data_IF_263526653241
#
_entry.id   IF_263526653241
#
_cell.length_a   1.000
_cell.length_b   1.000
_cell.length_c   1.000
_cell.angle_alpha   90.00
_cell.angle_beta   90.00
_cell.angle_gamma   90.00
#
_symmetry.space_group_name_H-M   'P 1'
#
loop_
_entity.id
_entity.type
_entity.pdbx_description
1 polymer ?
#
# COMPACT_ATOMS: atom_id res chain seq x y z
N UNK A 1 57.75 10.01 29.10
CA UNK A 1 57.05 9.05 28.30
C UNK A 1 56.03 10.14 28.10
N UNK A 2 55.42 10.30 26.94
CA UNK A 2 54.31 11.11 26.90
C UNK A 2 53.39 10.22 26.02
N UNK A 3 52.48 9.78 26.67
CA UNK A 3 50.97 8.94 26.82
C UNK A 3 49.99 9.76 25.97
N UNK A 4 49.90 9.78 24.49
CA UNK A 4 48.99 10.73 23.88
C UNK A 4 48.07 10.08 23.95
N UNK A 5 46.57 10.36 24.65
CA UNK A 5 45.91 9.41 24.53
C UNK A 5 44.82 9.97 23.90
N UNK A 6 44.83 9.48 22.64
CA UNK A 6 43.81 9.80 21.57
C UNK A 6 42.41 9.24 21.63
N UNK A 7 41.59 10.34 22.00
CA UNK A 7 40.04 10.39 22.42
C UNK A 7 39.66 9.45 20.59
N UNK A 8 39.27 8.30 20.63
CA UNK A 8 38.04 8.12 19.51
C UNK A 8 36.78 8.20 20.18
N UNK A 9 36.54 9.54 19.28
CA UNK A 9 34.51 9.65 19.43
C UNK A 9 34.48 9.24 18.29
N UNK A 10 33.60 8.18 19.26
CA UNK A 10 32.65 6.83 18.25
C UNK A 10 31.37 7.51 18.28
N UNK A 11 30.84 8.14 16.82
CA UNK A 11 29.98 8.73 16.03
C UNK A 11 28.85 7.37 16.12
N UNK A 12 28.31 7.27 17.11
CA UNK A 12 27.16 6.25 16.86
C UNK A 12 26.16 6.97 16.40
N UNK A 13 25.87 7.10 14.44
CA UNK A 13 24.98 7.59 14.17
C UNK A 13 23.72 6.59 14.32
N UNK A 14 22.33 7.11 15.30
CA UNK A 14 21.43 6.63 15.37
C UNK A 14 21.00 6.31 13.91
N UNK A 15 20.52 5.45 13.48
CA UNK A 15 19.60 4.93 12.20
C UNK A 15 18.65 5.28 12.68
N UNK A 16 17.95 6.48 12.38
CA UNK A 16 16.78 6.80 12.70
C UNK A 16 15.86 5.92 11.74
N UNK A 17 15.08 5.00 12.31
CA UNK A 17 13.99 4.66 11.36
C UNK A 17 13.46 5.74 10.74
N UNK A 18 13.57 5.47 9.24
CA UNK A 18 12.64 6.34 8.49
C UNK A 18 11.43 6.31 8.86
N UNK A 19 10.76 7.40 8.55
CA UNK A 19 9.67 7.44 9.08
C UNK A 19 8.80 6.51 8.14
N UNK A 20 8.51 5.32 8.42
CA UNK A 20 7.30 4.84 8.02
C UNK A 20 5.95 5.74 7.16
N UNK A 21 5.43 5.38 6.20
CA UNK A 21 4.56 6.23 5.42
C UNK A 21 2.98 6.14 6.51
N UNK A 22 3.14 7.03 7.83
CA UNK A 22 2.53 7.22 9.07
C UNK A 22 1.76 8.16 7.84
N UNK A 23 0.27 8.38 7.83
CA UNK A 23 -0.87 8.77 7.51
C UNK A 23 -1.31 8.34 6.21
N UNK A 24 -0.62 7.48 4.98
CA UNK A 24 -0.87 7.11 3.91
C UNK A 24 -2.20 6.77 3.89
N UNK A 25 -2.44 5.16 4.32
CA UNK A 25 -3.68 4.82 3.97
C UNK A 25 -4.38 4.40 5.26
N UNK A 26 -5.44 4.81 5.90
CA UNK A 26 -5.81 4.63 7.46
C UNK A 26 -7.16 3.44 7.33
N UNK A 27 -7.15 2.64 7.31
CA UNK A 27 -7.96 1.17 7.34
C UNK A 27 -8.17 0.71 5.89
N UNK A 28 -9.39 0.31 5.76
CA UNK A 28 -9.78 -0.84 4.51
C UNK A 28 -10.33 -0.05 3.93
N UNK A 29 -9.91 -0.08 2.41
CA UNK A 29 -10.69 0.59 1.08
C UNK A 29 -11.28 -0.41 0.47
N UNK A 30 -12.36 -0.20 -0.19
CA UNK A 30 -13.10 -1.20 -1.17
C UNK A 30 -13.28 0.01 -2.49
N UNK A 31 -13.69 -0.67 -3.62
CA UNK A 31 -14.06 0.16 -4.82
C UNK A 31 -15.65 0.53 -4.49
N UNK A 32 -16.23 0.47 -3.75
CA UNK A 32 -17.48 0.79 -4.05
C UNK A 32 -18.47 1.05 -2.24
N UNK A 33 -19.31 1.72 -1.99
CA UNK A 33 -20.26 1.72 -0.73
C UNK A 33 -20.73 0.40 -0.73
N UNK A 34 -21.13 -0.50 -1.77
CA UNK A 34 -22.03 -1.69 -1.81
C UNK A 34 -21.17 -2.32 -1.05
N UNK A 35 -19.48 -2.75 -1.77
CA UNK A 35 -19.16 -3.73 -1.29
C UNK A 35 -18.58 -3.32 0.29
N UNK A 36 -18.37 -1.96 0.95
CA UNK A 36 -18.16 -1.91 2.16
C UNK A 36 -19.45 -2.49 2.91
N UNK A 37 -21.05 -1.93 2.20
CA UNK A 37 -22.26 -2.15 3.14
C UNK A 37 -22.24 -3.90 3.50
N UNK A 38 -21.55 -4.72 2.15
CA UNK A 38 -21.60 -6.22 2.45
C UNK A 38 -20.22 -6.53 3.51
N UNK A 39 -19.04 -6.05 3.42
CA UNK A 39 -18.12 -6.08 4.40
C UNK A 39 -18.62 -5.90 6.03
N UNK A 40 -19.55 -5.12 6.09
CA UNK A 40 -20.28 -4.40 7.60
C UNK A 40 -20.76 -5.57 7.75
N UNK A 41 -21.83 -6.15 6.98
CA UNK A 41 -23.25 -7.38 7.14
C UNK A 41 -22.44 -8.58 7.46
N UNK A 42 -21.37 -8.97 6.52
CA UNK A 42 -21.04 -10.20 6.35
C UNK A 42 -19.70 -10.29 7.06
N UNK A 43 -18.22 -10.14 6.93
CA UNK A 43 -17.26 -9.86 7.01
C UNK A 43 -16.36 -9.67 6.02
N UNK A 44 -15.37 -8.79 6.05
CA UNK A 44 -14.33 -8.27 4.83
C UNK A 44 -13.46 -9.35 4.56
N UNK A 45 -13.74 -11.09 4.86
CA UNK A 45 -12.95 -11.60 4.38
C UNK A 45 -13.73 -12.45 3.59
N UNK A 46 -15.46 -12.53 3.49
CA UNK A 46 -16.43 -13.06 2.52
C UNK A 46 -15.91 -12.26 1.38
N UNK A 47 -15.66 -10.72 0.95
CA UNK A 47 -15.56 -9.58 0.16
C UNK A 47 -14.43 -10.66 -0.46
N UNK A 48 -13.11 -10.61 -0.05
CA UNK A 48 -12.13 -10.91 -0.32
C UNK A 48 -12.40 -12.61 -1.46
N UNK A 49 -12.56 -13.43 -0.36
CA UNK A 49 -13.00 -14.81 -0.61
C UNK A 49 -13.76 -14.56 -2.49
N UNK A 50 -14.79 -13.16 -2.45
CA UNK A 50 -15.69 -13.27 -3.62
C UNK A 50 -14.83 -12.90 -4.51
N UNK A 51 -13.73 -12.48 -4.85
CA UNK A 51 -12.21 -12.10 -5.47
C UNK A 51 -12.40 -10.00 -5.59
N UNK A 52 -13.16 -9.72 -4.81
CA UNK A 52 -12.85 -8.08 -4.91
C UNK A 52 -11.59 -7.85 -4.32
N UNK A 53 -10.64 -6.63 -4.44
CA UNK A 53 -9.89 -6.14 -3.70
C UNK A 53 -9.88 -5.46 -2.93
N UNK A 54 -8.89 -5.74 -1.97
CA UNK A 54 -9.32 -4.89 -0.77
C UNK A 54 -7.92 -4.28 -0.46
N UNK A 55 -7.92 -2.80 -0.42
CA UNK A 55 -6.86 -2.29 -0.31
C UNK A 55 -6.61 -1.67 1.39
N UNK A 56 -5.53 -1.59 2.11
CA UNK A 56 -4.65 -1.07 3.31
C UNK A 56 -3.55 -0.53 2.92
N UNK A 57 -3.13 -0.38 4.04
CA UNK A 57 -1.63 0.08 4.41
C UNK A 57 -0.19 -1.24 3.90
N UNK A 58 -0.72 -2.47 4.18
CA UNK A 58 -0.01 -3.49 3.67
C UNK A 58 -0.13 -3.26 2.34
N UNK A 59 -1.48 -2.73 2.01
CA UNK A 59 -1.20 -3.36 0.24
C UNK A 59 -2.53 -3.25 -0.23
N UNK A 60 -2.56 -4.21 -1.41
CA UNK A 60 -3.50 -4.87 -1.96
C UNK A 60 -3.91 -6.51 -1.70
N UNK A 61 -5.39 -6.69 -1.81
CA UNK A 61 -5.75 -8.01 -1.25
C UNK A 61 -6.79 -8.71 -2.19
N UNK A 62 -6.49 -9.93 -2.53
CA UNK A 62 -7.91 -10.72 -3.01
C UNK A 62 -7.63 -12.49 -2.59
N UNK A 63 -8.87 -13.16 -3.43
CA UNK A 63 -8.51 -14.53 -2.66
C UNK A 63 -7.37 -14.91 -3.47
N UNK A 64 -6.99 -14.84 -4.68
CA UNK A 64 -6.40 -15.21 -5.59
C UNK A 64 -4.58 -14.42 -5.75
N UNK A 65 -4.53 -12.88 -5.43
CA UNK A 65 -3.95 -11.64 -5.44
C UNK A 65 -3.58 -11.21 -4.43
N UNK A 66 -2.36 -10.90 -4.29
CA UNK A 66 -2.02 -10.06 -2.90
C UNK A 66 -0.65 -8.86 -3.68
N UNK A 67 -0.76 -7.84 -3.17
CA UNK A 67 0.29 -6.59 -3.55
C UNK A 67 0.72 -6.43 -2.33
N UNK A 68 2.01 -6.80 -2.02
CA UNK A 68 2.92 -6.29 -0.86
C UNK A 68 2.98 -5.04 -1.29
N UNK A 69 2.92 -3.81 -0.52
CA UNK A 69 3.65 -2.75 -0.20
C UNK A 69 4.84 -2.50 0.51
N UNK A 70 6.11 -2.19 -0.31
CA UNK A 70 7.38 -2.67 0.04
C UNK A 70 8.12 -1.32 0.61
N UNK A 71 7.84 0.10 -0.62
CA UNK A 71 8.54 1.20 0.03
C UNK A 71 7.07 2.42 -0.66
N UNK A 72 7.13 3.14 0.55
CA UNK A 72 6.20 4.43 0.46
C UNK A 72 7.08 5.85 0.20
N UNK A 73 7.12 6.55 -0.76
CA UNK A 73 7.33 7.82 -0.21
C UNK A 73 6.38 8.92 -0.72
N UNK A 74 6.06 9.93 0.29
CA UNK A 74 5.02 10.86 -0.19
C UNK A 74 5.90 12.31 -0.44
N UNK A 75 4.97 12.76 -1.64
CA UNK A 75 4.93 13.93 -2.59
C UNK A 75 5.20 15.15 -1.50
N UNK A 76 6.14 16.01 -1.89
CA UNK A 76 5.61 17.23 -0.91
C UNK A 76 5.08 18.34 -1.34
N UNK A 77 4.45 18.24 -2.55
CA UNK A 77 3.79 19.19 -3.54
C UNK A 77 2.42 18.94 -4.05
N UNK A 78 1.86 17.32 -3.50
CA UNK A 78 0.61 16.80 -3.99
C UNK A 78 0.20 15.96 -2.52
N UNK A 79 -1.12 15.57 -2.45
CA UNK A 79 -1.48 14.80 -1.40
C UNK A 79 -1.04 13.56 -2.38
N UNK A 80 -0.12 13.14 -2.76
CA UNK A 80 0.28 11.27 -3.48
C UNK A 80 1.41 10.78 -2.86
N UNK A 81 1.32 9.67 -2.98
CA UNK A 81 2.61 8.81 -2.59
C UNK A 81 2.85 8.10 -3.58
N UNK A 82 4.06 7.89 -3.83
CA UNK A 82 4.65 6.82 -4.72
C UNK A 82 5.18 5.61 -4.20
N UNK A 83 4.62 4.23 -4.53
CA UNK A 83 4.87 3.00 -3.91
C UNK A 83 5.42 2.33 -4.21
N UNK A 84 6.20 1.46 -4.40
CA UNK A 84 6.75 0.06 -4.88
C UNK A 84 6.40 -1.15 -4.32
N UNK A 85 5.69 -1.79 -5.07
CA UNK A 85 4.95 -3.30 -4.29
C UNK A 85 5.66 -3.98 -5.15
N UNK A 86 4.93 -5.67 -4.60
CA UNK A 86 5.63 -6.41 -4.97
C UNK A 86 4.20 -7.56 -5.56
N UNK A 87 3.79 -7.49 -6.59
CA UNK A 87 2.31 -8.60 -6.51
C UNK A 87 2.75 -10.07 -6.70
N UNK A 88 1.74 -10.53 -6.84
CA UNK A 88 1.61 -12.30 -6.77
C UNK A 88 0.02 -12.56 -6.95
N UNK A 89 0.47 -13.16 -7.92
CA UNK A 89 -0.77 -14.27 -8.43
C UNK A 89 -0.94 -15.73 -8.58
N UNK A 90 -1.58 -17.11 -9.24
CA UNK A 90 -0.93 -18.32 -9.13
C UNK A 90 -0.07 -17.99 -10.17
N UNK A 91 1.12 -18.74 -9.63
CA UNK A 91 2.50 -18.75 -10.37
C UNK A 91 3.21 -18.17 -11.11
N UNK A 92 2.95 -16.50 -10.48
CA UNK A 92 3.18 -15.34 -11.20
C UNK A 92 3.63 -14.44 -10.19
N UNK A 93 4.61 -13.89 -9.81
CA UNK A 93 5.34 -12.81 -9.36
C UNK A 93 6.33 -11.65 -9.85
N UNK A 94 5.59 -10.35 -9.45
CA UNK A 94 5.79 -9.38 -10.56
C UNK A 94 6.11 -7.60 -9.57
N UNK A 95 6.88 -6.64 -10.18
CA UNK A 95 7.21 -5.52 -9.43
C UNK A 95 5.50 -4.85 -9.79
N UNK A 96 5.16 -4.01 -9.05
CA UNK A 96 4.29 -2.85 -9.54
C UNK A 96 4.72 -1.20 -9.21
N UNK A 97 4.40 -0.14 -9.97
CA UNK A 97 5.02 1.03 -9.18
C UNK A 97 3.54 1.35 -8.93
N UNK A 98 2.74 1.86 -7.96
CA UNK A 98 1.61 2.22 -7.79
C UNK A 98 2.09 4.07 -7.60
N UNK A 99 1.21 5.48 -8.19
CA UNK A 99 1.07 6.50 -7.39
C UNK A 99 -0.42 6.18 -6.87
N UNK A 100 -0.55 6.50 -5.65
CA UNK A 100 -1.90 6.45 -4.81
C UNK A 100 -1.59 8.09 -4.26
N UNK A 101 -3.26 8.17 -4.25
CA UNK A 101 -3.60 10.41 -4.46
C UNK A 101 -4.59 10.31 -3.63
N UNK A 102 -4.52 10.92 -2.49
CA UNK A 102 -5.58 11.21 -2.17
C UNK A 102 -6.81 12.18 -2.41
N UNK A 103 -7.92 11.86 -2.83
CA UNK A 103 -8.62 12.56 -3.80
C UNK A 103 -9.69 13.50 -2.64
N UNK A 104 -10.09 12.56 -0.84
CA UNK A 104 -10.52 13.21 -0.31
C UNK A 104 -10.17 12.61 0.85
N UNK A 105 -10.67 13.30 2.29
CA UNK A 105 -10.73 12.20 3.39
C UNK A 105 -10.91 10.41 3.02
N UNK A 106 -12.13 10.20 2.17
CA UNK A 106 -12.53 9.04 2.29
C UNK A 106 -12.14 8.49 1.46
N UNK A 107 -11.71 8.87 0.04
CA UNK A 107 -11.47 8.59 -1.17
C UNK A 107 -9.99 8.77 -1.80
N UNK A 108 -9.37 7.55 -1.86
CA UNK A 108 -8.05 7.62 -2.62
C UNK A 108 -8.49 6.62 -4.43
N UNK A 109 -7.76 7.71 -4.95
CA UNK A 109 -7.19 6.41 -6.39
C UNK A 109 -6.05 6.06 -6.62
N UNK A 110 -5.62 4.82 -7.09
CA UNK A 110 -4.73 3.80 -7.68
C UNK A 110 -4.49 4.71 -8.57
N UNK A 111 -3.17 4.87 -9.20
CA UNK A 111 -2.76 4.52 -10.45
C UNK A 111 -1.30 3.57 -10.96
N UNK A 112 -1.38 2.47 -11.14
CA UNK A 112 -0.40 1.40 -11.50
C UNK A 112 0.61 1.43 -13.04
N UNK A 113 1.88 1.76 -12.67
CA UNK A 113 2.15 1.92 -13.68
C UNK A 113 3.76 0.80 -13.97
N UNK A 114 3.17 -0.12 -14.92
CA UNK A 114 3.51 -1.94 -15.37
C UNK A 114 3.90 -2.17 -16.55
N UNK A 115 5.00 -2.79 -16.92
CA UNK A 115 5.19 -2.83 -18.29
C UNK A 115 4.05 -3.62 -18.83
N UNK A 116 3.39 -3.05 -20.09
CA UNK A 116 2.30 -3.85 -20.09
C UNK A 116 2.83 -5.04 -21.41
N UNK A 117 2.49 -6.24 -20.70
CA UNK A 117 3.47 -7.56 -21.20
C UNK A 117 2.37 -8.29 -22.10
N UNK A 118 1.18 -7.84 -22.23
CA UNK A 118 -0.36 -7.95 -23.06
C UNK A 118 -1.21 -7.11 -22.67
N UNK A 119 -1.92 -6.60 -23.92
CA UNK A 119 -2.81 -5.58 -24.03
C UNK A 119 -4.31 -5.98 -23.52
N UNK A 120 -4.59 -7.74 -23.17
CA UNK A 120 -5.75 -7.87 -23.10
C UNK A 120 -5.70 -8.12 -21.27
N UNK A 121 -4.55 -7.88 -20.32
CA UNK A 121 -4.15 -7.64 -19.19
C UNK A 121 -4.98 -6.83 -18.24
N UNK A 122 -6.79 -6.56 -18.15
CA UNK A 122 -7.43 -5.37 -17.92
C UNK A 122 -7.38 -5.15 -16.42
N UNK A 123 -6.68 -5.81 -15.68
CA UNK A 123 -6.92 -5.75 -14.08
C UNK A 123 -5.31 -4.92 -14.05
N UNK A 124 -5.04 -3.78 -14.16
CA UNK A 124 -4.31 -2.59 -13.38
C UNK A 124 -4.86 -2.84 -11.91
N UNK A 125 -4.02 -2.40 -11.46
CA UNK A 125 -3.69 -2.15 -9.97
C UNK A 125 -4.63 -0.91 -9.64
N UNK A 126 -5.18 -0.25 -10.19
CA UNK A 126 -5.41 1.35 -10.84
C UNK A 126 -6.89 1.21 -10.39
N UNK A 127 -7.62 2.40 -9.85
CA UNK A 127 -9.04 2.50 -9.57
C UNK A 127 -9.27 3.37 -8.35
N UNK A 128 -10.08 3.63 -8.05
CA UNK A 128 -10.56 4.28 -7.03
C UNK A 128 -11.62 3.79 -5.99
N UNK A 129 -10.85 3.89 -4.85
CA UNK A 129 -11.23 2.88 -3.96
C UNK A 129 -11.61 4.27 -2.31
N UNK A 130 -12.80 3.60 -1.97
CA UNK A 130 -13.12 4.42 -0.25
C UNK A 130 -13.28 3.36 0.95
N UNK A 131 -13.10 4.33 1.67
CA UNK A 131 -12.79 4.34 2.66
C UNK A 131 -14.13 3.44 3.74
N UNK A 132 -13.91 2.15 3.94
CA UNK A 132 -14.90 1.26 4.81
C UNK A 132 -14.87 1.51 6.27
N UNK A 133 -15.60 2.67 6.73
CA UNK A 133 -15.06 3.08 8.07
C UNK A 133 -15.82 1.94 9.45
N UNK A 134 -15.09 1.47 9.97
CA UNK A 134 -15.46 0.23 10.72
C UNK A 134 -15.15 -0.92 10.90
N UNK A 135 -14.89 -1.23 9.22
CA UNK A 135 -14.26 -2.37 8.91
C UNK A 135 -12.79 -2.56 9.46
N UNK A 136 -12.12 -3.50 9.55
CA UNK A 136 -10.57 -3.83 10.51
C UNK A 136 -10.37 -5.30 9.26
N UNK A 137 -8.76 -4.97 8.85
CA UNK A 137 -8.01 -6.07 8.62
C UNK A 137 -8.52 -7.19 9.33
N UNK A 138 -8.27 -8.26 9.25
CA UNK A 138 -8.34 -9.82 9.54
C UNK A 138 -7.52 -9.98 9.95
#
# INVERSE_FOLDING_TARGET
>A
MVLKQTLCVSMLVAASPAPAAEDFIEGVYLQSEELCAKAKKETLQSVIDAGNIVLSAHGLQSVEYNCEFLQVTKATLSPSWAVTAICQEPGFVFPDVLSVTQMSPTQIDLVSVRPVVDESEQAGNGGSYVLCGGVVLP
#
